data_IF_661925548662
#
_entry.id   IF_661925548662
#
_cell.length_a   1.000
_cell.length_b   1.000
_cell.length_c   1.000
_cell.angle_alpha   90.00
_cell.angle_beta   90.00
_cell.angle_gamma   90.00
#
_symmetry.space_group_name_H-M   'P 1'
#
loop_
_entity.id
_entity.type
_entity.pdbx_description
1 polymer ?
#
# COMPACT_ATOMS: atom_id res chain seq x y z
N UNK A 1 18.90 3.27 -3.64
CA UNK A 1 17.77 2.26 -3.89
C UNK A 1 16.53 2.92 -3.19
N UNK A 2 15.17 3.30 -3.51
CA UNK A 2 14.00 3.24 -2.54
C UNK A 2 12.94 2.74 -3.05
N UNK A 3 12.52 2.35 -2.19
CA UNK A 3 11.47 1.51 -2.29
C UNK A 3 10.06 1.77 -0.99
N UNK A 4 8.58 1.67 -1.80
CA UNK A 4 7.47 2.07 -1.15
C UNK A 4 6.49 1.39 -1.37
N UNK A 5 5.17 1.12 -0.57
CA UNK A 5 4.18 0.04 -0.93
C UNK A 5 2.97 1.43 -0.67
N UNK A 6 1.96 1.32 -1.13
CA UNK A 6 0.60 1.98 -0.88
C UNK A 6 -0.18 1.44 -0.90
N UNK A 7 -1.44 1.79 -0.75
CA UNK A 7 -3.06 1.37 -1.07
C UNK A 7 -3.92 2.72 -1.37
N UNK A 8 -4.43 2.31 -2.62
CA UNK A 8 -5.23 2.90 -3.40
C UNK A 8 -7.14 2.82 -3.15
N UNK A 9 -7.46 2.94 -2.63
CA UNK A 9 -9.32 2.82 -2.05
C UNK A 9 -9.91 3.02 -3.62
N UNK A 10 -10.55 2.02 -3.75
CA UNK A 10 -11.86 2.54 -4.98
C UNK A 10 -13.21 1.74 -4.56
N UNK A 11 -14.55 2.20 -5.32
CA UNK A 11 -15.44 1.64 -4.91
C UNK A 11 -15.49 0.53 -5.83
N UNK A 12 -15.17 -0.50 -6.58
CA UNK A 12 -15.42 -1.58 -7.27
C UNK A 12 -13.80 -2.79 -7.24
N UNK A 13 -12.83 -1.92 -6.72
CA UNK A 13 -11.45 -2.93 -6.48
C UNK A 13 -10.69 -1.66 -6.26
N UNK A 14 -10.26 -2.10 -4.81
CA UNK A 14 -8.75 -1.43 -3.91
C UNK A 14 -7.71 -2.13 -5.21
N UNK A 15 -6.11 -0.80 -5.49
CA UNK A 15 -5.40 -1.69 -5.60
C UNK A 15 -4.13 -1.31 -4.68
N UNK A 16 -3.45 -2.28 -4.22
CA UNK A 16 -2.19 -2.76 -3.34
C UNK A 16 -0.95 -2.42 -4.34
N UNK A 17 -0.42 -1.47 -4.09
CA UNK A 17 0.90 -1.53 -5.26
C UNK A 17 2.31 -1.37 -4.48
N UNK A 18 3.67 -1.88 -4.77
CA UNK A 18 4.73 -1.32 -4.37
C UNK A 18 5.33 -0.76 -5.82
N UNK A 19 6.37 -0.23 -5.29
CA UNK A 19 7.52 0.69 -6.19
C UNK A 19 8.41 0.69 -6.07
N UNK A 20 9.49 -0.01 -6.73
CA UNK A 20 11.09 0.62 -5.96
C UNK A 20 11.79 1.34 -7.74
N UNK A 21 12.70 2.31 -6.97
CA UNK A 21 13.59 3.20 -7.61
C UNK A 21 14.84 2.33 -7.35
N UNK A 22 15.52 2.10 -8.73
CA UNK A 22 16.69 1.20 -9.22
C UNK A 22 17.95 2.13 -9.81
N UNK A 23 19.20 1.66 -9.41
CA UNK A 23 19.72 2.84 -10.04
C UNK A 23 20.28 2.26 -11.67
N UNK A 24 21.01 2.72 -12.16
CA UNK A 24 21.02 1.99 -13.78
C UNK A 24 22.11 1.02 -13.42
N UNK A 25 21.75 -0.16 -14.17
CA UNK A 25 22.72 -0.96 -14.23
C UNK A 25 22.16 -1.87 -13.34
N UNK A 26 21.48 -2.01 -12.29
CA UNK A 26 20.79 -2.64 -11.60
C UNK A 26 20.42 -4.13 -12.14
N UNK A 27 20.05 -5.25 -11.67
CA UNK A 27 18.99 -6.18 -11.71
C UNK A 27 17.54 -6.10 -11.71
N UNK A 28 17.09 -5.36 -12.32
CA UNK A 28 15.57 -5.65 -12.03
C UNK A 28 14.91 -6.37 -11.82
N UNK A 29 15.03 -7.93 -13.06
CA UNK A 29 14.72 -9.21 -12.59
C UNK A 29 15.08 -9.79 -10.54
N UNK A 30 15.99 -9.19 -10.16
CA UNK A 30 16.38 -9.68 -8.86
C UNK A 30 15.66 -9.04 -8.06
N UNK A 31 15.20 -7.34 -8.32
CA UNK A 31 15.17 -6.42 -7.74
C UNK A 31 13.25 -6.91 -7.74
N UNK A 32 12.78 -7.33 -9.08
CA UNK A 32 11.01 -8.06 -8.47
C UNK A 32 11.05 -9.04 -7.69
N UNK A 33 11.90 -9.90 -7.80
CA UNK A 33 12.05 -11.33 -7.03
C UNK A 33 11.95 -10.83 -5.46
N UNK A 34 12.76 -10.03 -5.25
CA UNK A 34 12.82 -9.26 -3.53
C UNK A 34 11.71 -8.63 -3.51
N UNK A 35 10.83 -7.87 -4.10
CA UNK A 35 9.44 -6.96 -3.71
C UNK A 35 8.81 -8.16 -3.75
N UNK A 36 8.41 -9.31 -4.41
CA UNK A 36 7.44 -10.48 -4.45
C UNK A 36 7.46 -11.13 -3.33
N UNK A 37 8.51 -11.42 -2.96
CA UNK A 37 9.13 -12.22 -1.41
C UNK A 37 8.72 -11.77 -0.38
N UNK A 38 8.96 -9.92 -0.65
CA UNK A 38 8.71 -9.48 0.61
C UNK A 38 7.07 -9.21 0.82
N UNK A 39 6.62 -9.18 0.13
CA UNK A 39 4.97 -9.02 -0.27
C UNK A 39 4.09 -10.53 0.18
N UNK A 40 4.84 -11.54 -0.26
CA UNK A 40 4.60 -12.83 -0.14
C UNK A 40 4.78 -13.17 1.15
N UNK A 41 5.85 -13.11 2.10
CA UNK A 41 6.46 -13.32 3.34
C UNK A 41 5.23 -12.78 4.53
N UNK A 42 4.13 -12.08 4.44
CA UNK A 42 3.27 -11.91 5.34
C UNK A 42 2.21 -12.60 5.09
N UNK A 43 2.21 -13.28 3.73
CA UNK A 43 1.61 -14.41 4.32
C UNK A 43 1.57 -16.13 4.60
N UNK A 44 2.67 -15.72 4.90
CA UNK A 44 3.54 -17.18 5.65
C UNK A 44 3.85 -16.78 6.81
N UNK A 45 4.50 -15.52 6.95
CA UNK A 45 4.34 -15.56 8.36
C UNK A 45 3.89 -14.19 8.81
N UNK A 46 3.26 -13.94 10.14
CA UNK A 46 2.58 -12.90 10.31
C UNK A 46 3.12 -12.30 11.40
N UNK A 47 3.01 -10.91 10.66
CA UNK A 47 3.83 -9.73 11.24
C UNK A 47 4.18 -9.99 12.81
N UNK A 48 5.08 -9.75 13.61
CA UNK A 48 5.25 -9.67 15.15
C UNK A 48 4.54 -8.33 15.82
N UNK A 49 4.67 -8.51 16.76
CA UNK A 49 3.94 -7.19 17.71
C UNK A 49 4.41 -6.05 17.54
N UNK A 50 5.41 -5.75 17.36
CA UNK A 50 6.35 -4.49 17.56
C UNK A 50 6.21 -4.01 15.95
N UNK A 51 6.12 -4.65 14.70
CA UNK A 51 5.95 -4.40 13.12
C UNK A 51 4.39 -3.89 13.45
N UNK A 52 3.37 -4.74 14.28
CA UNK A 52 1.61 -4.02 13.98
C UNK A 52 1.80 -2.92 15.21
N UNK A 53 2.49 -2.76 16.02
CA UNK A 53 2.29 -1.70 16.82
C UNK A 53 3.18 -0.11 16.06
N UNK A 54 4.06 -0.42 15.41
CA UNK A 54 4.96 0.87 14.20
C UNK A 54 4.03 0.98 13.08
N UNK A 55 3.33 0.02 12.47
CA UNK A 55 2.37 0.08 11.40
C UNK A 55 1.03 0.86 11.80
N UNK A 56 0.66 0.53 13.16
CA UNK A 56 -0.23 1.49 13.89
C UNK A 56 -0.24 2.91 13.59
N UNK A 57 0.62 2.75 14.83
CA UNK A 57 1.06 4.94 14.85
C UNK A 57 1.55 5.18 13.28
N UNK A 58 1.98 4.77 12.16
CA UNK A 58 1.99 5.40 11.52
C UNK A 58 1.15 5.22 10.09
N UNK A 59 0.20 4.80 10.41
CA UNK A 59 -0.94 5.00 10.29
C UNK A 59 -1.91 6.07 10.44
N UNK A 60 -2.16 5.71 11.93
CA UNK A 60 -2.32 7.10 12.90
C UNK A 60 -2.10 8.70 12.59
N UNK A 61 -0.91 8.48 12.42
CA UNK A 61 -0.13 9.43 11.95
C UNK A 61 -0.49 10.22 10.39
N UNK A 62 -0.66 9.38 10.08
CA UNK A 62 -0.86 10.08 8.36
C UNK A 62 -2.54 10.66 8.78
N UNK A 63 -3.17 9.52 9.07
CA UNK A 63 -4.67 9.77 9.29
C UNK A 63 -4.79 11.51 10.19
N UNK A 64 -3.91 11.47 11.29
CA UNK A 64 -4.34 12.47 11.65
C UNK A 64 -3.27 13.91 10.88
N UNK A 65 -2.75 13.78 10.62
CA UNK A 65 -1.96 14.69 9.48
C UNK A 65 -2.61 15.05 8.32
N UNK A 66 -3.94 13.88 7.66
CA UNK A 66 -4.37 14.45 6.75
C UNK A 66 -5.56 15.16 7.00
N UNK A 67 -6.26 15.46 8.58
CA UNK A 67 -6.97 15.95 8.78
C UNK A 67 -7.04 17.41 9.25
N UNK A 68 -5.81 17.87 9.18
CA UNK A 68 -5.54 19.45 9.95
C UNK A 68 -5.89 20.31 8.89
N UNK A 69 -6.28 20.42 8.01
CA UNK A 69 -6.98 21.60 7.45
C UNK A 69 -8.08 21.22 6.98
N UNK A 70 -9.03 22.63 6.75
CA UNK A 70 -10.24 22.65 7.10
C UNK A 70 -10.83 21.31 5.24
N UNK A 71 -9.77 22.11 4.06
CA UNK A 71 -9.53 21.49 2.89
C UNK A 71 -9.90 19.76 2.83
N UNK A 72 -8.63 19.46 4.01
CA UNK A 72 -8.28 17.95 3.84
C UNK A 72 -9.29 16.90 4.69
N UNK A 73 -9.93 18.05 5.73
CA UNK A 73 -11.18 16.91 6.26
C UNK A 73 -12.13 17.08 5.54
N UNK A 74 -12.60 18.07 4.59
CA UNK A 74 -13.63 18.16 3.76
C UNK A 74 -13.09 16.94 2.47
N UNK A 75 -11.98 16.52 1.98
CA UNK A 75 -11.82 15.79 0.94
C UNK A 75 -12.08 14.20 1.63
N UNK A 76 -11.51 13.93 3.05
CA UNK A 76 -11.42 12.64 3.52
C UNK A 76 -13.01 12.19 3.79
N UNK A 77 -13.94 13.44 4.11
CA UNK A 77 -15.47 12.85 4.47
C UNK A 77 -15.79 12.49 3.17
N UNK A 78 -15.70 13.65 1.66
CA UNK A 78 -16.28 13.20 0.45
C UNK A 78 -15.73 11.84 0.14
N UNK A 79 -14.49 11.66 0.29
CA UNK A 79 -13.91 10.32 -0.13
C UNK A 79 -14.69 9.21 0.42
N UNK A 80 -15.18 8.94 1.79
CA UNK A 80 -15.32 8.46 2.42
C UNK A 80 -17.24 8.07 2.09
N UNK A 81 -17.85 9.03 1.56
CA UNK A 81 -19.31 9.61 1.61
C UNK A 81 -19.46 8.39 0.14
N UNK A 82 -18.03 8.91 -0.81
CA UNK A 82 -18.17 8.57 -2.05
C UNK A 82 -18.04 6.67 -2.13
N UNK A 83 -16.78 6.40 -1.42
CA UNK A 83 -16.58 5.23 -1.27
C UNK A 83 -17.32 3.64 -0.26
N UNK A 84 -17.58 4.48 0.57
CA UNK A 84 -18.36 3.68 1.65
C UNK A 84 -19.58 3.90 1.51
N UNK A 85 -20.20 5.42 1.39
CA UNK A 85 -21.50 5.73 1.16
C UNK A 85 -21.72 6.39 2.82
N UNK A 86 -20.62 6.77 3.80
CA UNK A 86 -20.42 7.03 4.84
C UNK A 86 -19.60 8.01 5.37
N UNK A 87 -19.88 9.15 5.47
CA UNK A 87 -19.24 10.13 5.01
C UNK A 87 -18.61 10.07 6.76
N UNK A 88 -19.08 9.28 7.74
CA UNK A 88 -18.02 8.86 8.83
C UNK A 88 -17.35 8.05 9.16
N UNK A 89 -17.38 7.35 7.89
CA UNK A 89 -15.96 6.39 8.20
C UNK A 89 -14.60 7.02 7.78
N UNK A 90 -14.67 8.23 7.74
CA UNK A 90 -13.18 8.62 7.40
C UNK A 90 -12.75 8.85 8.92
N UNK A 91 -13.61 8.74 9.97
CA UNK A 91 -12.72 8.90 11.21
C UNK A 91 -12.89 7.26 12.21
N UNK A 92 -14.14 6.59 11.96
CA UNK A 92 -14.13 5.23 12.26
C UNK A 92 -13.26 4.54 11.31
N UNK A 93 -12.56 4.42 10.67
CA UNK A 93 -11.07 3.90 10.11
C UNK A 93 -10.34 3.76 11.38
N UNK A 94 -9.92 4.46 12.24
CA UNK A 94 -9.21 4.59 13.31
C UNK A 94 -9.10 3.29 14.32
N UNK A 95 -10.62 3.40 14.73
CA UNK A 95 -11.40 2.06 15.49
C UNK A 95 -10.74 0.72 14.52
N UNK A 96 -11.42 1.17 13.26
CA UNK A 96 -11.39 -0.39 12.66
C UNK A 96 -9.55 -1.01 13.07
N UNK A 97 -8.61 -0.06 12.67
CA UNK A 97 -7.44 -0.39 12.67
C UNK A 97 -6.91 -0.95 13.90
N UNK A 98 -7.31 -0.59 15.22
CA UNK A 98 -7.22 -1.39 16.43
C UNK A 98 -7.24 -2.36 16.65
N UNK A 99 -8.48 -3.05 15.65
CA UNK A 99 -8.93 -4.49 15.62
C UNK A 99 -8.47 -5.01 15.03
N UNK A 100 -7.60 -4.74 13.48
CA UNK A 100 -6.39 -5.50 12.85
C UNK A 100 -5.76 -6.60 13.65
N UNK A 101 -5.64 -8.10 13.42
CA UNK A 101 -4.80 -8.60 14.18
C UNK A 101 -3.88 -9.27 13.00
N UNK A 102 -2.81 -9.59 13.61
CA UNK A 102 -1.74 -10.83 12.28
C UNK A 102 -2.57 -10.99 11.44
N UNK A 103 -3.09 -12.28 12.11
CA UNK A 103 -4.08 -13.56 11.37
C UNK A 103 -5.06 -12.61 10.37
N UNK A 104 -5.52 -11.96 11.09
CA UNK A 104 -6.63 -10.72 9.81
C UNK A 104 -5.35 -10.34 8.61
N UNK A 105 -4.31 -9.70 8.81
CA UNK A 105 -3.17 -9.34 7.72
C UNK A 105 -2.86 -10.87 6.79
N UNK A 106 -2.25 -11.60 7.67
CA UNK A 106 -1.89 -13.58 7.36
C UNK A 106 -2.90 -13.60 5.98
N UNK A 107 -4.29 -13.76 6.67
CA UNK A 107 -5.68 -14.01 5.77
C UNK A 107 -5.97 -13.26 4.37
N UNK A 108 -5.75 -12.22 4.39
CA UNK A 108 -5.76 -10.74 3.38
C UNK A 108 -4.85 -11.32 2.60
N UNK A 109 -3.69 -11.31 2.65
CA UNK A 109 -2.33 -11.47 2.42
C UNK A 109 -2.46 -12.36 1.33
N UNK A 110 -2.64 -13.58 1.95
CA UNK A 110 -3.13 -14.90 1.06
C UNK A 110 -3.79 -15.27 0.04
N UNK A 111 -5.11 -14.25 0.68
CA UNK A 111 -5.83 -13.84 -0.56
C UNK A 111 -5.79 -12.96 -2.08
N UNK A 112 -4.68 -12.04 -1.59
CA UNK A 112 -4.60 -10.75 -2.48
C UNK A 112 -3.18 -11.31 -3.10
N UNK A 113 -2.16 -11.63 -2.78
CA UNK A 113 -1.06 -11.45 -3.11
C UNK A 113 -0.37 -13.16 -3.92
N UNK A 114 -1.49 -13.38 -4.93
CA UNK A 114 -1.70 -14.45 -6.18
C UNK A 114 -0.97 -13.94 -7.28
N UNK A 115 -0.53 -14.75 -8.21
CA UNK A 115 0.05 -14.43 -9.55
C UNK A 115 -0.75 -13.38 -10.21
N UNK A 116 -1.68 -14.75 -10.30
CA UNK A 116 -3.42 -14.11 -11.25
C UNK A 116 -3.62 -12.78 -10.62
N UNK A 117 -3.74 -11.80 -10.02
CA UNK A 117 -3.94 -10.64 -9.31
C UNK A 117 -3.07 -9.73 -9.43
N UNK A 118 -2.14 -9.73 -10.21
CA UNK A 118 -0.81 -9.10 -10.35
C UNK A 118 -0.57 -8.60 -11.41
N UNK A 119 0.10 -7.36 -11.33
CA UNK A 119 0.92 -6.90 -13.06
C UNK A 119 1.88 -6.30 -12.60
N UNK A 120 2.79 -6.33 -13.36
CA UNK A 120 4.27 -5.67 -13.19
C UNK A 120 4.38 -4.99 -14.18
N UNK A 121 4.87 -3.53 -14.05
CA UNK A 121 4.95 -2.82 -14.71
C UNK A 121 6.68 -2.10 -15.11
N UNK A 122 7.47 -1.92 -15.74
CA UNK A 122 8.73 -1.47 -15.73
C UNK A 122 8.49 -0.17 -16.78
N UNK A 123 9.86 0.55 -15.81
CA UNK A 123 9.85 2.08 -16.55
C UNK A 123 11.12 2.03 -16.99
N UNK A 124 11.81 2.01 -17.69
CA UNK A 124 12.93 2.27 -18.24
C UNK A 124 13.40 3.23 -19.06
N UNK A 125 14.53 4.15 -18.87
CA UNK A 125 14.96 4.95 -19.30
C UNK A 125 14.85 4.60 -21.33
N UNK A 126 14.33 6.00 -21.38
CA UNK A 126 14.75 6.01 -23.06
C UNK A 126 16.01 5.42 -23.63
N UNK A 127 16.13 4.51 -24.52
CA UNK A 127 17.92 4.45 -25.41
C UNK A 127 17.92 5.21 -25.85
N UNK A 128 18.66 5.66 -25.20
CA UNK A 128 19.59 7.35 -25.75
C UNK A 128 20.27 7.03 -27.22
N UNK A 129 18.91 6.37 -28.35
CA UNK A 129 19.65 5.67 -29.94
C UNK A 129 20.22 7.46 -30.23
N UNK A 130 21.28 6.73 -30.46
CA UNK A 130 22.23 8.74 -31.22
C UNK A 130 21.67 9.30 -32.27
N UNK A 131 21.40 10.48 -31.88
CA UNK A 131 20.46 11.72 -32.90
C UNK A 131 21.17 11.12 -34.05
N UNK A 132 19.81 10.90 -35.58
CA UNK A 132 20.70 10.56 -36.27
C UNK A 132 20.95 12.11 -37.24
#
# INVERSE_FOLDING_TARGET
MAAQAGFTPQREGSLLWALAVVPPGADSAAVERTLLDAAKAVSQRPPEAFEMERARRQLESTVWFGLQTARQRGQALGEAELLAGDAAAATRRLDALEKVTPADLKRVAARIMTDAGRATVWMLPASTGAPR
#
